data_IF_805693946866
#
_entry.id   IF_805693946866
#
_cell.length_a   1.000
_cell.length_b   1.000
_cell.length_c   1.000
_cell.angle_alpha   90.00
_cell.angle_beta   90.00
_cell.angle_gamma   90.00
#
_symmetry.space_group_name_H-M   'P 1'
#
loop_
_entity.id
_entity.type
_entity.pdbx_description
1 polymer ?
#
# COMPACT_ATOMS: atom_id res chain seq x y z
N UNK A 1 -65.13 3.13 25.32
CA UNK A 1 -64.46 1.69 25.61
C UNK A 1 -63.61 1.40 24.88
N UNK A 2 -63.76 1.46 23.10
CA UNK A 2 -62.74 0.83 21.98
C UNK A 2 -61.64 1.68 21.99
N UNK A 3 -61.61 3.12 22.72
CA UNK A 3 -60.19 3.89 22.25
C UNK A 3 -59.42 3.35 23.15
N UNK A 4 -59.87 3.22 24.66
CA UNK A 4 -58.94 2.83 25.71
C UNK A 4 -57.93 1.61 25.08
N UNK A 5 -58.86 0.05 24.87
CA UNK A 5 -58.40 -1.05 24.51
C UNK A 5 -57.17 -1.11 23.38
N UNK A 6 -58.17 -0.64 22.16
CA UNK A 6 -56.95 -0.15 21.08
C UNK A 6 -55.55 0.81 21.43
N UNK A 7 -55.83 1.62 22.64
CA UNK A 7 -54.25 1.86 22.60
C UNK A 7 -53.36 1.22 23.78
N UNK A 8 -54.15 0.33 24.63
CA UNK A 8 -53.31 -0.58 25.62
C UNK A 8 -52.90 -1.75 24.57
N UNK A 9 -53.90 -2.07 23.33
CA UNK A 9 -52.73 -3.06 22.78
C UNK A 9 -51.98 -2.55 21.63
N UNK A 10 -51.76 -1.11 21.39
CA UNK A 10 -50.61 -0.67 20.67
C UNK A 10 -49.53 -0.72 21.52
N UNK A 11 -49.84 -0.23 22.75
CA UNK A 11 -48.63 -0.18 23.42
C UNK A 11 -47.97 -1.71 24.15
N UNK A 12 -48.72 -2.98 24.44
CA UNK A 12 -48.49 -4.05 24.15
C UNK A 12 -47.51 -4.33 23.08
N UNK A 13 -47.96 -4.25 22.08
CA UNK A 13 -47.90 -4.86 20.64
C UNK A 13 -46.14 -4.32 20.30
N UNK A 14 -45.86 -3.18 20.54
CA UNK A 14 -44.82 -2.27 20.49
C UNK A 14 -43.61 -2.85 21.49
N UNK A 15 -44.17 -2.77 23.21
CA UNK A 15 -43.25 -3.45 23.69
C UNK A 15 -43.00 -4.88 23.52
N UNK A 16 -43.72 -5.48 23.60
CA UNK A 16 -43.60 -6.90 23.25
C UNK A 16 -42.20 -7.02 21.47
N UNK A 17 -42.74 -6.16 20.71
CA UNK A 17 -41.86 -5.90 19.34
C UNK A 17 -40.37 -5.45 19.91
N UNK A 18 -39.95 -4.40 20.91
CA UNK A 18 -38.46 -3.41 21.52
C UNK A 18 -38.12 -4.67 22.20
N UNK A 19 -38.39 -5.92 22.60
CA UNK A 19 -38.25 -6.76 23.37
C UNK A 19 -37.71 -8.11 22.54
N UNK A 20 -38.14 -8.01 21.40
CA UNK A 20 -37.91 -9.37 20.30
C UNK A 20 -36.41 -9.35 19.80
N UNK A 21 -36.83 -7.77 18.92
CA UNK A 21 -35.29 -6.56 19.06
C UNK A 21 -34.61 -6.86 19.38
N UNK A 22 -34.43 -6.59 21.59
CA UNK A 22 -33.55 -6.75 21.87
C UNK A 22 -32.86 -7.80 21.81
N UNK A 23 -33.73 -8.70 21.99
CA UNK A 23 -33.12 -10.15 22.16
C UNK A 23 -32.11 -11.11 20.73
N UNK A 24 -32.89 -10.38 19.71
CA UNK A 24 -32.49 -10.39 18.38
C UNK A 24 -30.72 -9.84 18.45
N UNK A 25 -30.87 -8.88 18.43
CA UNK A 25 -29.59 -7.96 18.91
C UNK A 25 -28.53 -8.62 19.95
N UNK A 26 -28.99 -9.52 20.83
CA UNK A 26 -27.89 -10.21 21.80
C UNK A 26 -27.60 -10.85 21.12
N UNK A 27 -28.55 -12.06 20.28
CA UNK A 27 -28.04 -13.18 19.55
C UNK A 27 -27.15 -12.79 18.68
N UNK A 28 -27.07 -11.64 17.98
CA UNK A 28 -25.94 -11.34 17.10
C UNK A 28 -24.61 -11.12 17.35
N UNK A 29 -24.39 -10.40 19.06
CA UNK A 29 -23.67 -10.10 19.67
C UNK A 29 -22.66 -11.41 19.91
N UNK A 30 -23.56 -12.39 20.66
CA UNK A 30 -23.02 -13.48 21.22
C UNK A 30 -22.31 -14.87 19.92
N UNK A 31 -23.38 -14.73 18.67
CA UNK A 31 -22.85 -15.22 17.87
C UNK A 31 -20.88 -14.48 17.02
N UNK A 32 -21.36 -13.08 16.89
CA UNK A 32 -19.86 -12.78 16.65
C UNK A 32 -19.09 -13.48 17.95
N UNK A 33 -18.71 -13.16 19.14
CA UNK A 33 -17.82 -13.56 19.99
C UNK A 33 -17.62 -14.90 19.96
N UNK A 34 -18.61 -15.94 19.76
CA UNK A 34 -18.18 -17.34 19.47
C UNK A 34 -17.76 -17.71 18.27
N UNK A 35 -17.95 -16.75 17.37
CA UNK A 35 -17.26 -16.87 15.89
C UNK A 35 -15.99 -16.64 15.94
N UNK A 36 -15.71 -15.61 16.47
CA UNK A 36 -14.32 -15.10 16.31
C UNK A 36 -13.56 -15.96 17.26
N UNK A 37 -13.68 -16.51 18.34
CA UNK A 37 -13.13 -17.43 19.19
C UNK A 37 -12.93 -18.73 18.19
N UNK A 38 -13.54 -19.72 17.33
CA UNK A 38 -13.76 -20.90 16.44
C UNK A 38 -12.79 -20.07 15.47
N UNK A 39 -12.26 -19.07 15.22
CA UNK A 39 -11.88 -18.30 14.20
C UNK A 39 -10.23 -18.60 14.44
N UNK A 40 -9.85 -17.83 15.82
CA UNK A 40 -8.88 -17.86 16.33
C UNK A 40 -7.81 -19.08 16.70
N UNK A 41 -9.06 -19.95 16.71
CA UNK A 41 -9.05 -21.20 16.94
C UNK A 41 -8.32 -21.71 15.91
N UNK A 42 -8.81 -21.50 14.77
CA UNK A 42 -8.62 -21.85 13.40
C UNK A 42 -9.63 -22.95 13.20
N UNK A 43 -10.99 -22.97 13.93
CA UNK A 43 -11.77 -23.59 13.71
C UNK A 43 -12.93 -23.43 12.34
N UNK A 44 -12.55 -22.83 11.28
CA UNK A 44 -13.02 -21.98 10.03
C UNK A 44 -14.37 -22.55 9.84
N UNK A 45 -14.61 -24.12 9.80
CA UNK A 45 -15.99 -24.01 9.37
C UNK A 45 -17.19 -24.33 10.39
N UNK A 46 -16.95 -23.50 11.63
CA UNK A 46 -17.67 -23.48 12.87
C UNK A 46 -17.52 -22.02 12.84
N UNK A 47 -17.07 -21.51 13.10
CA UNK A 47 -16.88 -19.45 12.76
C UNK A 47 -17.85 -19.02 12.05
N UNK A 48 -17.72 -19.76 10.21
CA UNK A 48 -18.22 -19.58 9.20
C UNK A 48 -19.78 -18.84 10.04
N UNK A 49 -20.60 -19.66 9.99
CA UNK A 49 -21.73 -19.66 9.98
C UNK A 49 -22.46 -19.22 11.27
N UNK A 50 -21.55 -19.19 12.63
CA UNK A 50 -22.11 -17.84 13.31
C UNK A 50 -21.46 -16.54 12.84
N UNK A 51 -20.24 -16.09 12.59
CA UNK A 51 -19.83 -15.01 11.91
C UNK A 51 -20.65 -14.01 10.89
N UNK A 52 -21.27 -15.48 9.70
CA UNK A 52 -22.43 -15.24 8.92
C UNK A 52 -23.83 -14.57 9.86
N UNK A 53 -24.11 -15.29 10.55
CA UNK A 53 -25.11 -14.60 11.70
C UNK A 53 -25.15 -13.60 12.28
N UNK A 54 -23.80 -13.25 12.62
CA UNK A 54 -23.61 -11.80 13.46
C UNK A 54 -23.62 -10.83 12.15
N UNK A 55 -23.36 -10.80 10.72
CA UNK A 55 -22.68 -10.04 9.77
C UNK A 55 -24.28 -9.29 9.29
N UNK A 56 -25.58 -10.37 9.83
CA UNK A 56 -27.02 -10.41 9.28
C UNK A 56 -27.51 -9.32 10.27
N UNK A 57 -26.71 -9.22 11.12
CA UNK A 57 -27.08 -7.57 11.88
C UNK A 57 -26.05 -6.70 12.33
N UNK A 58 -25.20 -6.58 10.65
CA UNK A 58 -24.59 -5.30 10.40
C UNK A 58 -23.34 -5.28 11.50
N UNK A 59 -23.33 -6.88 12.17
CA UNK A 59 -21.77 -6.61 13.01
C UNK A 59 -20.59 -6.18 12.21
N UNK A 60 -19.90 -5.02 12.37
CA UNK A 60 -18.32 -4.95 11.80
C UNK A 60 -17.32 -5.69 11.95
N UNK A 61 -17.22 -6.20 13.58
CA UNK A 61 -16.13 -7.71 13.59
C UNK A 61 -16.44 -8.18 12.89
N UNK A 62 -17.99 -8.63 12.68
CA UNK A 62 -17.89 -10.50 11.86
C UNK A 62 -17.46 -10.32 10.48
N UNK A 63 -18.25 -8.87 9.79
CA UNK A 63 -17.27 -8.67 8.38
C UNK A 63 -15.78 -9.16 8.31
N UNK A 64 -15.56 -7.82 9.73
CA UNK A 64 -14.00 -7.96 9.40
C UNK A 64 -13.63 -9.74 8.95
N UNK A 65 -13.65 -10.59 10.06
CA UNK A 65 -13.28 -12.22 10.03
C UNK A 65 -13.74 -12.81 8.71
N UNK A 66 -14.88 -11.84 8.18
CA UNK A 66 -15.77 -12.89 7.23
C UNK A 66 -14.42 -12.66 5.97
N UNK A 67 -14.09 -11.12 6.14
CA UNK A 67 -13.12 -10.66 4.39
C UNK A 67 -12.10 -11.53 4.85
N UNK A 68 -11.31 -11.71 5.84
CA UNK A 68 -9.57 -12.79 6.28
C UNK A 68 -10.42 -13.52 5.65
N UNK A 69 -11.07 -14.65 6.10
CA UNK A 69 -11.63 -15.87 5.65
C UNK A 69 -11.62 -16.22 4.17
N UNK A 70 -12.37 -15.29 3.65
CA UNK A 70 -12.27 -15.01 2.07
C UNK A 70 -10.92 -14.75 1.12
N UNK A 71 -10.55 -13.82 1.87
CA UNK A 71 -8.89 -13.18 1.14
C UNK A 71 -7.96 -14.76 1.34
N UNK A 72 -7.94 -15.34 2.43
CA UNK A 72 -6.85 -16.34 2.61
C UNK A 72 -7.46 -17.99 2.59
N UNK A 73 -8.43 -17.85 1.93
CA UNK A 73 -9.10 -19.31 1.42
C UNK A 73 -9.49 -20.10 3.23
N UNK A 74 -9.62 -19.79 3.92
CA UNK A 74 -9.58 -20.35 5.17
C UNK A 74 -11.33 -20.91 5.41
N UNK A 75 -11.92 -21.95 5.32
CA UNK A 75 -13.08 -22.41 5.55
C UNK A 75 -14.11 -22.13 4.31
N UNK A 76 -13.38 -21.06 3.26
CA UNK A 76 -14.35 -20.91 2.28
C UNK A 76 -13.44 -20.73 1.31
N UNK A 77 -14.39 -20.39 -0.21
CA UNK A 77 -13.44 -20.30 -1.39
C UNK A 77 -12.57 -18.72 -1.45
N UNK A 78 -11.33 -18.48 -1.58
CA UNK A 78 -10.75 -17.84 -1.89
C UNK A 78 -11.88 -16.28 -2.98
N UNK A 79 -12.04 -14.97 -2.79
CA UNK A 79 -12.32 -14.50 -2.64
C UNK A 79 -11.98 -12.87 -2.78
N UNK A 80 -11.05 -12.26 -3.01
CA UNK A 80 -10.58 -11.21 -3.09
C UNK A 80 -11.77 -9.77 -2.89
N UNK A 81 -12.83 -10.15 -4.03
CA UNK A 81 -13.69 -8.65 -4.51
C UNK A 81 -14.76 -9.16 -3.43
N UNK A 82 -15.46 -9.91 -2.76
CA UNK A 82 -16.06 -10.55 -1.31
C UNK A 82 -15.27 -9.70 -0.04
N UNK A 83 -14.37 -10.35 -0.31
CA UNK A 83 -13.29 -10.14 0.82
C UNK A 83 -12.85 -8.41 1.40
N UNK A 84 -12.61 -7.62 -0.25
CA UNK A 84 -13.02 -6.50 0.02
C UNK A 84 -14.32 -5.40 0.17
N UNK A 85 -15.21 -6.13 0.07
CA UNK A 85 -16.30 -5.39 -0.04
C UNK A 85 -16.73 -5.67 2.10
N UNK A 86 -16.29 -6.43 2.46
CA UNK A 86 -16.48 -6.75 3.54
C UNK A 86 -15.46 -6.60 5.08
N UNK A 87 -14.50 -5.99 4.39
CA UNK A 87 -13.54 -4.69 4.65
C UNK A 87 -14.42 -3.66 5.13
N UNK A 88 -14.57 -3.31 3.75
CA UNK A 88 -15.31 -1.60 3.42
C UNK A 88 -16.13 -1.77 4.79
N UNK A 89 -17.70 -2.80 4.88
CA UNK A 89 -18.97 -2.91 5.81
C UNK A 89 -18.38 -2.74 6.84
N UNK A 90 -17.17 -3.28 7.66
CA UNK A 90 -16.80 -3.39 9.07
C UNK A 90 -15.83 -1.84 9.25
N UNK A 91 -15.21 -1.56 8.10
CA UNK A 91 -14.56 -0.13 8.28
C UNK A 91 -15.85 0.85 8.24
N UNK A 92 -16.35 1.02 7.55
CA UNK A 92 -18.28 1.61 8.02
C UNK A 92 -19.22 1.38 9.03
N UNK A 93 -18.59 0.28 9.23
CA UNK A 93 -19.58 0.10 11.06
C UNK A 93 -18.59 0.44 12.30
N UNK A 94 -17.35 1.02 11.70
CA UNK A 94 -16.34 1.37 12.96
C UNK A 94 -15.25 0.44 13.05
N UNK A 95 -15.00 -1.01 12.75
CA UNK A 95 -14.04 -1.65 13.25
C UNK A 95 -12.71 -1.35 12.67
N UNK A 96 -11.80 -0.80 13.76
CA UNK A 96 -10.61 0.19 13.11
C UNK A 96 -9.83 -0.94 12.28
N UNK A 97 -10.04 -2.20 12.64
CA UNK A 97 -8.72 -3.05 11.87
C UNK A 97 -8.84 -2.97 10.70
N UNK A 98 -10.10 -2.89 10.00
CA UNK A 98 -10.72 -3.19 8.72
C UNK A 98 -10.21 -1.75 7.82
N UNK A 99 -9.62 -0.82 8.57
CA UNK A 99 -9.82 0.57 8.03
C UNK A 99 -8.15 0.68 7.13
N UNK A 100 -7.51 0.39 7.32
CA UNK A 100 -6.31 -0.09 6.39
C UNK A 100 -6.07 -1.13 5.22
N UNK A 101 -7.13 -2.38 5.47
CA UNK A 101 -7.37 -3.23 4.11
C UNK A 101 -8.42 -2.70 3.44
N UNK A 102 -9.37 -1.98 4.22
CA UNK A 102 -10.34 -1.09 2.85
C UNK A 102 -9.45 0.25 2.36
N UNK A 103 -8.66 0.75 2.52
CA UNK A 103 -7.70 1.54 1.99
C UNK A 103 -6.69 0.66 0.95
N UNK A 104 -5.96 -0.38 1.10
CA UNK A 104 -5.82 -1.21 0.62
C UNK A 104 -6.89 -1.53 -1.08
N UNK A 105 -8.06 -2.22 -0.61
CA UNK A 105 -8.53 -2.62 -1.54
C UNK A 105 -8.78 -1.48 -2.37
N UNK A 106 -9.12 -0.08 -2.24
CA UNK A 106 -9.74 0.93 -2.79
C UNK A 106 -8.85 1.07 -3.73
N UNK A 107 -6.97 0.87 -3.37
CA UNK A 107 -6.04 1.41 -4.37
C UNK A 107 -5.95 0.29 -5.08
N UNK A 108 -5.82 -1.35 -5.10
CA UNK A 108 -6.49 -2.21 -5.66
C UNK A 108 -7.72 -1.95 -6.95
N UNK A 109 -8.60 -2.20 -6.47
CA UNK A 109 -9.76 -1.82 -7.03
C UNK A 109 -10.30 -3.91 -7.46
N UNK A 110 -9.82 -4.32 -6.27
CA UNK A 110 -10.59 -5.49 -6.01
C UNK A 110 -12.31 -5.23 -5.65
N UNK A 111 -13.08 -5.78 -6.65
CA UNK A 111 -13.86 -5.81 -6.13
C UNK A 111 -14.99 -4.52 -6.18
N UNK A 112 -14.22 -3.75 -6.86
CA UNK A 112 -15.09 -2.47 -6.97
C UNK A 112 -13.86 -1.50 -7.71
N UNK A 113 -14.28 -0.54 -8.19
CA UNK A 113 -13.14 0.52 -9.33
C UNK A 113 -12.02 0.87 -8.15
N UNK A 114 -11.20 0.97 -8.95
CA UNK A 114 -9.84 1.63 -7.92
C UNK A 114 -10.07 3.02 -8.18
N UNK A 115 -10.04 3.28 -6.80
CA UNK A 115 -10.25 5.04 -6.18
C UNK A 115 -9.31 5.29 -5.32
N UNK A 116 -7.90 6.28 -5.50
CA UNK A 116 -6.89 5.96 -4.97
C UNK A 116 -7.27 7.51 -3.49
N UNK A 117 -8.16 8.29 -4.17
CA UNK A 117 -8.91 9.13 -3.01
C UNK A 117 -9.65 8.42 -1.94
N UNK A 118 -10.18 7.48 -1.93
CA UNK A 118 -10.82 6.61 -0.93
C UNK A 118 -9.72 5.88 -0.34
N UNK A 119 -8.97 5.62 -1.33
CA UNK A 119 -7.73 4.72 -0.42
C UNK A 119 -7.26 5.09 0.69
N UNK A 120 -6.27 6.69 -0.05
CA UNK A 120 -6.13 7.83 1.12
C UNK A 120 -6.66 7.64 1.86
N UNK A 121 -7.97 8.51 2.03
CA UNK A 121 -8.55 8.81 2.98
C UNK A 121 -8.78 7.04 4.39
N UNK A 122 -9.26 6.18 3.85
CA UNK A 122 -9.60 4.95 4.74
C UNK A 122 -7.98 5.22 5.34
N UNK A 123 -6.58 4.75 4.52
CA UNK A 123 -5.57 4.86 5.31
C UNK A 123 -5.29 5.58 6.60
N UNK A 124 -5.34 6.94 6.53
CA UNK A 124 -5.52 8.10 6.78
C UNK A 124 -6.46 7.88 7.98
N UNK A 125 -7.76 7.54 8.02
CA UNK A 125 -8.38 7.18 9.20
C UNK A 125 -7.82 6.33 9.82
N UNK A 126 -7.19 5.24 9.59
CA UNK A 126 -6.56 4.05 10.23
C UNK A 126 -5.25 4.39 11.30
N UNK A 127 -4.23 5.48 10.73
CA UNK A 127 -3.35 6.56 11.05
C UNK A 127 -3.74 7.24 12.21
N UNK A 128 -4.67 7.79 12.09
CA UNK A 128 -5.12 8.84 12.91
C UNK A 128 -5.98 7.87 14.34
N UNK A 129 -6.74 6.71 13.80
CA UNK A 129 -7.52 6.00 14.96
C UNK A 129 -6.73 4.94 15.53
N UNK A 130 -4.96 4.77 15.23
CA UNK A 130 -4.50 3.32 15.74
C UNK A 130 -3.44 4.60 16.94
N UNK A 131 -3.83 3.61 18.35
CA UNK A 131 -2.71 3.59 19.37
C UNK A 131 -1.50 2.40 18.82
N UNK A 132 -0.57 3.33 18.32
CA UNK A 132 0.58 2.65 17.66
C UNK A 132 1.65 1.59 18.97
N UNK A 133 1.18 1.79 20.07
CA UNK A 133 1.61 0.22 21.42
C UNK A 133 1.03 -0.45 20.90
N UNK A 134 -0.39 -1.00 20.50
CA UNK A 134 -0.88 -1.82 20.10
C UNK A 134 -1.34 -2.24 19.08
N UNK A 135 -0.92 -1.77 17.68
CA UNK A 135 -0.52 -2.34 16.39
C UNK A 135 0.94 -3.16 16.34
N UNK A 136 0.57 -4.47 15.73
CA UNK A 136 1.41 -5.30 15.10
C UNK A 136 2.61 -4.05 14.58
N UNK A 137 3.85 -4.64 14.77
CA UNK A 137 4.74 -4.18 13.80
C UNK A 137 4.75 -3.76 12.33
N UNK A 138 4.34 -4.99 11.78
CA UNK A 138 4.02 -5.43 10.56
C UNK A 138 2.92 -4.42 9.93
N UNK A 139 1.79 -4.10 10.78
CA UNK A 139 0.75 -3.47 10.10
C UNK A 139 1.43 -2.17 10.26
N UNK A 140 2.14 -1.67 10.97
CA UNK A 140 2.45 -0.50 11.43
C UNK A 140 3.57 0.08 10.07
N UNK A 141 4.15 -1.13 9.29
CA UNK A 141 5.29 -1.06 8.14
C UNK A 141 4.23 -1.03 7.07
N UNK A 142 3.20 -1.59 6.82
CA UNK A 142 2.24 -1.94 5.47
C UNK A 142 1.81 -0.51 5.40
N UNK A 143 1.23 0.26 6.98
CA UNK A 143 0.49 1.61 7.13
C UNK A 143 1.13 2.63 6.75
N UNK A 144 2.32 2.65 6.52
CA UNK A 144 3.93 3.48 6.87
C UNK A 144 4.05 3.62 5.09
N UNK A 145 4.42 2.61 4.95
CA UNK A 145 4.70 2.23 3.13
C UNK A 145 3.46 2.66 2.69
N UNK A 146 2.57 2.56 2.98
CA UNK A 146 0.91 2.62 2.57
C UNK A 146 1.34 4.24 1.99
N UNK A 147 0.92 4.79 3.17
CA UNK A 147 0.36 6.18 3.11
C UNK A 147 1.65 7.23 2.43
N UNK A 148 3.05 6.43 3.07
CA UNK A 148 4.42 7.29 2.18
C UNK A 148 4.54 7.27 0.81
N UNK A 149 3.95 5.97 0.09
CA UNK A 149 3.96 6.27 -1.50
C UNK A 149 2.79 7.12 -2.18
N UNK A 150 1.80 7.19 -1.16
CA UNK A 150 0.47 7.92 -1.48
C UNK A 150 1.18 9.70 -1.44
N UNK A 151 2.09 9.76 -0.45
CA UNK A 151 2.15 11.29 -0.16
C UNK A 151 3.44 11.70 -1.18
N UNK A 152 4.08 10.37 -1.48
CA UNK A 152 5.38 11.03 -2.53
C UNK A 152 5.14 10.75 -4.04
N UNK A 153 3.89 10.36 -4.31
CA UNK A 153 3.33 9.85 -5.66
C UNK A 153 1.92 11.07 -5.97
N UNK A 154 1.53 11.74 -4.99
CA UNK A 154 0.21 12.84 -4.49
C UNK A 154 -0.74 11.96 -5.21
N UNK A 155 -1.28 10.48 -4.71
CA UNK A 155 -2.33 9.82 -5.08
C UNK A 155 -3.08 9.60 -4.67
N UNK A 156 -4.39 10.41 -4.57
CA UNK A 156 -5.69 10.55 -3.58
C UNK A 156 -5.14 11.77 -2.27
N UNK A 157 -4.65 12.50 -2.37
CA UNK A 157 -3.84 13.22 -1.89
C UNK A 157 -2.84 14.34 -2.59
N UNK A 158 -2.49 15.51 -2.52
CA UNK A 158 -1.16 15.72 -2.85
C UNK A 158 0.33 15.49 -2.29
N UNK A 159 0.84 15.74 -3.62
CA UNK A 159 2.59 15.26 -3.22
C UNK A 159 2.66 16.27 -2.33
N UNK A 160 3.35 15.19 -1.33
CA UNK A 160 4.40 15.96 -0.17
C UNK A 160 5.12 15.15 0.55
N UNK A 161 6.25 15.64 -0.42
CA UNK A 161 7.92 15.07 0.34
C UNK A 161 7.55 15.02 1.38
N UNK A 162 7.32 16.08 2.38
CA UNK A 162 7.64 16.09 3.85
C UNK A 162 6.92 14.79 4.77
N UNK A 163 5.61 14.57 4.47
CA UNK A 163 4.70 13.65 4.72
C UNK A 163 5.34 12.36 4.74
N UNK A 164 5.69 12.26 3.16
CA UNK A 164 6.56 10.89 2.70
C UNK A 164 7.51 10.24 3.34
N UNK A 165 8.42 11.27 3.81
CA UNK A 165 9.63 11.16 4.64
C UNK A 165 9.30 11.27 5.70
N UNK A 166 8.07 11.47 6.52
CA UNK A 166 7.63 10.99 7.77
C UNK A 166 7.49 9.64 7.88
N UNK A 167 6.61 8.77 7.21
CA UNK A 167 6.06 7.79 6.89
C UNK A 167 7.38 6.46 6.60
N UNK A 168 8.09 6.89 5.69
CA UNK A 168 8.96 6.61 5.06
C UNK A 168 10.38 5.63 6.51
N UNK A 169 10.55 6.84 7.11
CA UNK A 169 11.26 6.45 8.23
C UNK A 169 10.62 5.89 9.63
N UNK A 170 8.99 5.71 10.01
CA UNK A 170 8.45 4.96 10.58
C UNK A 170 9.08 3.52 9.82
N UNK A 171 8.14 3.21 8.58
CA UNK A 171 8.80 2.00 7.89
C UNK A 171 10.31 1.77 8.25
N UNK A 172 11.15 2.74 7.97
CA UNK A 172 12.77 1.66 7.44
C UNK A 172 12.95 1.79 9.13
N UNK A 173 12.98 2.74 10.10
CA UNK A 173 13.37 2.02 11.68
C UNK A 173 12.60 0.39 11.84
N UNK A 174 11.63 0.41 11.29
CA UNK A 174 11.33 -1.21 11.25
C UNK A 174 12.00 -2.35 10.36
N UNK A 175 12.97 -1.75 9.74
CA UNK A 175 13.40 -2.79 8.81
C UNK A 175 13.31 -2.35 7.29
N UNK A 176 12.04 -1.98 6.92
CA UNK A 176 11.66 -2.54 5.87
C UNK A 176 12.61 -1.75 4.70
N UNK A 177 13.30 -2.47 3.95
CA UNK A 177 14.26 -1.89 2.70
C UNK A 177 13.77 -1.33 1.84
N UNK A 178 12.91 -1.54 1.47
CA UNK A 178 12.14 -0.50 0.04
C UNK A 178 11.78 1.30 0.73
N UNK A 179 11.61 1.12 2.47
CA UNK A 179 11.59 2.65 3.33
C UNK A 179 12.76 3.03 3.38
N UNK A 180 13.57 2.20 3.57
CA UNK A 180 15.55 2.59 3.44
C UNK A 180 15.81 3.17 2.75
N UNK A 181 15.24 2.85 0.77
CA UNK A 181 15.99 3.29 0.13
C UNK A 181 15.44 4.19 -0.50
N UNK A 182 13.93 4.50 0.12
CA UNK A 182 13.06 5.61 -0.68
C UNK A 182 13.78 6.80 0.14
N UNK A 183 14.04 6.34 1.17
CA UNK A 183 14.20 7.70 2.37
C UNK A 183 15.48 7.97 2.49
N UNK A 184 16.88 6.69 1.78
CA UNK A 184 18.15 7.67 1.22
C UNK A 184 18.14 8.20 0.04
N UNK A 185 17.10 8.42 -0.76
CA UNK A 185 17.10 8.96 -2.47
C UNK A 185 16.07 10.53 -2.03
N UNK A 186 15.80 10.46 -0.88
CA UNK A 186 14.78 11.74 0.02
C UNK A 186 15.86 12.52 0.54
N UNK A 187 16.95 11.93 1.54
CA UNK A 187 17.75 12.51 2.14
C UNK A 187 19.00 13.17 1.33
N UNK A 188 19.41 11.95 -0.17
CA UNK A 188 20.40 12.78 -1.37
C UNK A 188 19.64 13.62 -1.62
N UNK A 189 18.29 13.63 -2.63
CA UNK A 189 17.82 14.68 -2.96
C UNK A 189 17.68 16.14 -2.57
N UNK A 190 17.32 16.16 -1.12
CA UNK A 190 16.64 16.99 -0.61
C UNK A 190 14.97 17.65 -0.54
N UNK A 191 14.37 16.33 -1.16
CA UNK A 191 13.31 16.67 -1.18
C UNK A 191 12.44 16.06 0.12
N UNK A 192 11.71 17.26 0.37
CA UNK A 192 10.84 17.04 1.86
C UNK A 192 11.70 16.43 2.89
N UNK A 193 12.89 16.92 2.96
CA UNK A 193 13.92 16.76 4.03
C UNK A 193 14.82 17.54 3.94
N UNK A 194 15.79 17.82 4.92
CA UNK A 194 17.38 18.58 4.53
C UNK A 194 18.32 17.56 4.16
N UNK A 195 18.86 17.91 2.85
CA UNK A 195 20.02 17.03 2.21
C UNK A 195 20.84 16.23 3.53
N UNK A 196 21.05 15.96 3.47
CA UNK A 196 22.44 14.89 4.48
C UNK A 196 22.83 13.55 3.93
N UNK A 197 24.17 13.83 3.35
CA UNK A 197 24.73 12.66 2.92
C UNK A 197 25.65 11.44 3.43
N UNK A 198 25.29 11.63 4.76
CA UNK A 198 25.45 10.78 5.75
C UNK A 198 24.28 10.00 5.67
N UNK A 199 23.13 10.55 6.32
CA UNK A 199 21.78 9.75 6.55
C UNK A 199 21.81 8.88 5.42
N UNK A 200 21.43 9.55 3.57
CA UNK A 200 21.32 9.05 2.83
C UNK A 200 22.46 8.06 2.31
N UNK A 201 23.81 7.53 2.71
CA UNK A 201 24.46 6.88 2.51
C UNK A 201 24.02 6.05 3.45
N UNK A 202 23.69 6.48 4.76
CA UNK A 202 23.98 5.48 5.50
C UNK A 202 22.14 4.38 5.46
N UNK A 203 21.40 4.53 5.01
CA UNK A 203 20.35 4.17 4.38
C UNK A 203 20.23 3.17 3.71
N UNK A 204 21.12 3.88 2.21
CA UNK A 204 21.24 3.23 1.04
C UNK A 204 21.79 2.05 1.49
N UNK A 205 23.20 2.29 2.68
CA UNK A 205 23.37 1.33 2.41
C UNK A 205 23.12 -0.18 3.26
N UNK A 206 21.61 0.12 4.33
CA UNK A 206 21.20 -0.78 5.05
C UNK A 206 20.21 -1.12 3.97
N UNK A 207 19.46 -0.70 2.58
CA UNK A 207 18.53 -0.82 2.34
C UNK A 207 19.14 -2.46 1.10
N UNK A 208 20.72 -1.73 0.24
CA UNK A 208 21.77 -2.72 -0.33
C UNK A 208 21.54 -3.43 0.52
N UNK A 209 22.07 -4.12 1.25
CA UNK A 209 22.03 -5.13 2.28
C UNK A 209 21.34 -6.03 2.49
N UNK A 210 20.01 -6.36 2.27
CA UNK A 210 18.77 -6.50 2.10
C UNK A 210 17.99 -6.75 0.93
N UNK A 211 18.84 -6.22 -0.44
CA UNK A 211 18.78 -6.31 -1.82
C UNK A 211 17.38 -4.86 -2.46
N UNK A 212 17.62 -4.33 -1.88
CA UNK A 212 16.49 -3.05 -2.46
C UNK A 212 17.45 -2.72 -3.58
N UNK A 213 16.28 -2.19 -4.90
CA UNK A 213 16.91 -1.46 -5.50
C UNK A 213 17.07 -0.27 -5.52
N UNK A 214 16.10 0.33 -4.54
CA UNK A 214 16.32 1.97 -4.67
C UNK A 214 17.63 2.38 -3.98
N UNK A 215 17.73 1.85 -2.96
CA UNK A 215 19.18 1.85 -2.21
C UNK A 215 20.09 1.78 -3.16
N UNK A 216 19.89 0.47 -4.11
CA UNK A 216 21.38 0.45 -5.20
C UNK A 216 21.55 1.64 -5.83
N UNK A 217 20.30 2.34 -6.29
CA UNK A 217 20.05 3.32 -7.61
C UNK A 217 20.72 4.39 -6.77
N UNK A 218 20.31 4.37 -5.15
CA UNK A 218 20.88 6.10 -4.47
C UNK A 218 22.32 5.74 -4.59
N UNK A 219 22.95 4.63 -4.37
CA UNK A 219 24.56 4.46 -4.37
C UNK A 219 25.19 4.68 -5.50
N UNK A 220 24.18 4.28 -6.82
CA UNK A 220 24.99 4.87 -8.09
C UNK A 220 24.89 6.00 -8.19
N UNK A 221 23.83 6.67 -7.92
CA UNK A 221 24.38 8.45 -7.64
C UNK A 221 25.41 9.33 -6.77
N UNK A 222 25.46 8.17 -6.07
CA UNK A 222 26.74 8.87 -5.12
C UNK A 222 27.60 8.47 -5.97
N UNK A 223 28.22 7.48 -6.58
CA UNK A 223 29.58 7.65 -7.25
C UNK A 223 29.23 8.03 -8.59
N UNK A 224 28.67 8.66 -9.00
CA UNK A 224 28.22 8.90 -10.41
C UNK A 224 28.39 10.07 -10.17
N UNK A 225 27.84 11.36 -8.97
CA UNK A 225 27.95 12.51 -8.45
C UNK A 225 29.44 12.46 -7.56
N UNK A 226 30.23 11.98 -7.55
CA UNK A 226 31.73 12.06 -6.93
C UNK A 226 32.83 13.00 -7.52
N UNK A 227 33.58 13.77 -6.94
CA UNK A 227 34.80 14.21 -7.76
C UNK A 227 35.73 13.38 -6.87
N UNK A 228 36.55 13.27 -8.33
CA UNK A 228 35.99 12.62 -9.77
C UNK A 228 35.15 11.79 -9.70
N UNK A 229 34.44 11.51 -10.40
CA UNK A 229 33.20 10.67 -10.59
C UNK A 229 33.68 9.01 -10.85
N UNK A 230 33.01 8.42 -10.07
CA UNK A 230 33.63 6.95 -9.83
C UNK A 230 32.14 6.27 -11.19
N UNK A 231 32.29 6.73 -12.32
CA UNK A 231 31.50 5.66 -13.20
C UNK A 231 31.05 4.64 -13.42
N UNK A 232 31.90 3.90 -13.75
CA UNK A 232 32.41 2.14 -13.70
C UNK A 232 31.78 1.78 -12.50
N UNK A 233 31.79 2.16 -11.49
CA UNK A 233 31.23 2.29 -10.46
C UNK A 233 29.66 2.15 -9.97
N UNK A 234 29.26 3.77 -10.44
CA UNK A 234 27.85 3.75 -11.06
C UNK A 234 27.12 3.23 -11.70
N UNK A 235 27.72 2.97 -12.81
CA UNK A 235 27.23 1.99 -13.63
C UNK A 235 26.93 0.26 -13.11
N UNK A 236 27.86 0.12 -12.60
CA UNK A 236 27.47 -1.43 -11.51
C UNK A 236 26.33 -1.17 -10.72
N UNK A 237 26.18 -0.28 -9.87
CA UNK A 237 24.84 -0.15 -9.39
C UNK A 237 23.98 0.22 -10.02
N UNK A 238 23.29 1.03 -10.98
CA UNK A 238 23.13 1.35 -11.70
C UNK A 238 21.97 -0.28 -12.65
N UNK A 239 22.87 -0.80 -12.79
CA UNK A 239 22.60 -2.29 -13.68
C UNK A 239 22.06 -3.47 -12.62
N UNK A 240 22.77 -3.34 -11.43
CA UNK A 240 21.94 -4.21 -10.37
C UNK A 240 20.41 -3.50 -9.90
N UNK A 241 20.19 -2.25 -9.77
CA UNK A 241 18.87 -2.25 -10.07
C UNK A 241 17.74 -2.24 -11.08
N UNK A 242 18.24 -2.25 -12.19
CA UNK A 242 17.85 -2.03 -13.09
C UNK A 242 17.52 -3.28 -13.48
N UNK A 243 18.40 -4.25 -12.83
CA UNK A 243 17.98 -5.98 -13.09
C UNK A 243 17.00 -6.45 -12.29
N UNK A 244 16.59 -5.49 -11.36
CA UNK A 244 15.45 -5.76 -10.85
C UNK A 244 14.31 -4.93 -10.91
N UNK A 245 13.99 -4.05 -12.10
CA UNK A 245 13.23 -3.54 -12.49
C UNK A 245 13.33 -2.03 -11.83
N UNK A 246 14.17 -1.46 -11.75
CA UNK A 246 14.08 -0.20 -11.19
C UNK A 246 14.42 0.91 -12.66
N UNK A 247 13.30 1.45 -12.92
CA UNK A 247 13.37 2.46 -14.20
C UNK A 247 13.61 3.43 -13.99
N UNK A 248 14.24 4.41 -12.78
CA UNK A 248 15.44 5.53 -12.57
C UNK A 248 16.70 4.93 -12.51
N UNK A 249 17.01 3.64 -12.25
CA UNK A 249 18.25 3.35 -12.81
C UNK A 249 18.46 3.09 -14.42
N UNK A 250 17.72 2.12 -15.11
CA UNK A 250 17.00 2.13 -16.21
C UNK A 250 17.52 3.20 -16.93
N UNK A 251 16.80 4.54 -16.93
CA UNK A 251 16.97 5.76 -17.15
C UNK A 251 17.87 6.34 -17.46
N UNK A 252 18.87 6.29 -16.50
CA UNK A 252 20.35 6.72 -15.96
C UNK A 252 21.58 6.38 -16.92
N UNK A 253 21.17 4.46 -16.80
CA UNK A 253 22.32 3.92 -18.07
C UNK A 253 21.61 4.24 -19.21
N UNK A 254 20.35 4.27 -19.42
CA UNK A 254 20.16 5.25 -21.05
C UNK A 254 21.01 6.58 -21.50
N UNK A 255 20.74 7.05 -20.57
CA UNK A 255 21.73 8.45 -20.45
C UNK A 255 22.80 8.23 -20.66
N UNK A 256 23.42 7.80 -19.64
CA UNK A 256 24.76 7.79 -19.59
C UNK A 256 25.31 6.84 -20.97
N UNK A 257 25.12 5.82 -21.46
CA UNK A 257 25.17 5.31 -22.76
C UNK A 257 24.98 5.98 -24.01
N UNK A 258 23.82 7.16 -23.97
CA UNK A 258 23.28 7.73 -25.03
C UNK A 258 24.57 9.12 -25.42
N UNK A 259 25.20 9.81 -23.60
CA UNK A 259 25.71 10.81 -23.83
C UNK A 259 27.71 10.11 -24.09
N UNK A 260 27.89 9.35 -23.57
CA UNK A 260 29.13 8.23 -23.44
C UNK A 260 30.14 8.92 -22.16
N UNK A 261 29.16 9.22 -21.15
CA UNK A 261 29.57 9.54 -19.96
C UNK A 261 30.49 8.48 -19.15
N UNK A 262 32.01 8.87 -19.05
CA UNK A 262 33.02 7.67 -18.39
C UNK A 262 33.02 5.89 -19.13
N UNK A 263 32.28 6.12 -20.37
CA UNK A 263 32.50 5.08 -21.65
C UNK A 263 31.90 5.56 -22.44
N UNK A 264 32.04 4.32 -23.54
CA UNK A 264 31.95 4.56 -25.12
C UNK A 264 30.34 4.78 -25.34
N UNK A 265 30.33 5.80 -26.27
CA UNK A 265 28.73 6.13 -26.33
C UNK A 265 28.27 5.07 -27.19
N UNK A 266 27.13 4.63 -26.67
CA UNK A 266 26.32 3.20 -27.17
C UNK A 266 24.97 3.78 -28.11
N UNK A 267 24.96 3.94 -28.84
CA UNK A 267 23.34 4.13 -28.81
C UNK A 267 22.34 3.26 -28.49
N UNK A 268 22.42 1.68 -29.45
CA UNK A 268 22.36 0.54 -29.16
C UNK A 268 21.70 0.14 -27.64
N UNK A 269 22.66 0.30 -26.81
CA UNK A 269 22.76 -0.08 -25.26
C UNK A 269 21.56 1.02 -24.45
N UNK A 270 22.06 2.26 -25.04
CA UNK A 270 21.05 3.57 -24.27
C UNK A 270 19.67 2.91 -24.73
N UNK A 271 19.00 2.52 -26.19
CA UNK A 271 18.09 2.37 -26.65
C UNK A 271 17.34 0.98 -25.78
N UNK A 272 18.12 0.31 -25.58
CA UNK A 272 18.13 -0.55 -24.79
C UNK A 272 17.56 -0.46 -23.44
N UNK A 273 17.82 0.51 -22.67
CA UNK A 273 17.53 0.78 -21.20
C UNK A 273 16.30 1.59 -21.31
N UNK A 274 16.40 2.65 -22.21
CA UNK A 274 15.36 3.30 -22.07
C UNK A 274 14.02 2.56 -22.79
N UNK A 275 14.23 1.36 -23.25
CA UNK A 275 12.71 0.50 -23.85
C UNK A 275 12.71 -0.10 -22.02
N UNK A 276 13.76 -0.57 -21.63
CA UNK A 276 13.48 -1.37 -20.15
C UNK A 276 12.62 -0.03 -19.23
N UNK A 277 13.23 0.98 -18.97
CA UNK A 277 12.58 2.56 -18.63
C UNK A 277 10.91 2.27 -18.98
N UNK A 278 10.85 2.18 -19.92
CA UNK A 278 9.45 2.35 -20.56
C UNK A 278 8.13 1.45 -20.43
N UNK A 279 8.61 0.40 -20.15
CA UNK A 279 8.03 -1.27 -19.61
C UNK A 279 7.53 -0.83 -18.14
N UNK A 280 7.89 0.27 -17.04
CA UNK A 280 7.31 0.50 -16.19
C UNK A 280 5.75 1.46 -16.50
N UNK A 281 5.07 1.65 -17.76
CA UNK A 281 4.10 2.29 -18.48
C UNK A 281 3.94 3.88 -17.47
N UNK A 282 5.12 4.40 -16.67
CA UNK A 282 4.96 5.27 -16.45
C UNK A 282 5.23 6.04 -17.45
N UNK A 283 4.55 7.49 -17.65
CA UNK A 283 4.40 8.63 -18.69
C UNK A 283 5.77 9.46 -18.93
N UNK A 284 5.83 9.39 -17.82
CA UNK A 284 7.62 10.31 -17.74
C UNK A 284 9.00 9.12 -18.92
N UNK A 285 8.69 7.78 -18.24
CA UNK A 285 9.45 6.92 -18.96
C UNK A 285 8.91 6.93 -20.63
N UNK A 286 7.96 6.82 -20.94
CA UNK A 286 7.42 6.41 -22.18
C UNK A 286 7.85 7.76 -23.00
N UNK A 287 7.45 8.94 -22.26
CA UNK A 287 8.04 9.99 -22.50
C UNK A 287 9.79 10.14 -23.29
N UNK A 288 10.39 9.71 -22.33
CA UNK A 288 11.96 9.40 -22.36
C UNK A 288 12.20 9.00 -23.57
N UNK A 289 11.73 7.84 -23.40
CA UNK A 289 12.01 6.66 -24.61
C UNK A 289 11.39 7.36 -26.47
N UNK A 290 10.39 7.72 -26.03
CA UNK A 290 9.95 8.88 -27.43
C UNK A 290 10.86 9.78 -28.00
N UNK A 291 11.03 10.59 -26.71
CA UNK A 291 12.08 11.69 -27.16
C UNK A 291 13.47 11.61 -27.80
N UNK A 292 13.87 10.20 -27.17
CA UNK A 292 15.61 9.55 -27.11
C UNK A 292 15.32 8.79 -29.00
N UNK A 293 14.57 8.02 -29.59
CA UNK A 293 14.05 7.94 -30.59
C UNK A 293 13.66 8.87 -31.44
N UNK A 294 12.99 9.86 -31.65
CA UNK A 294 13.02 11.15 -31.99
C UNK A 294 14.28 11.68 -32.87
N UNK A 295 15.27 11.84 -31.23
CA UNK A 295 16.73 12.52 -31.53
C UNK A 295 17.67 11.45 -32.46
N UNK A 296 17.83 10.22 -32.08
CA UNK A 296 18.53 9.08 -32.87
C UNK A 296 17.53 8.55 -34.39
N UNK A 297 16.95 9.28 -34.73
CA UNK A 297 15.65 8.59 -35.60
C UNK A 297 15.65 7.07 -36.15
N UNK A 298 15.15 6.77 -34.87
CA UNK A 298 15.18 4.91 -34.66
C UNK A 298 13.17 4.97 -34.99
N UNK A 299 13.24 4.19 -35.96
CA UNK A 299 11.86 3.83 -36.31
C UNK A 299 11.14 3.31 -35.12
N UNK A 300 10.07 3.81 -34.94
CA UNK A 300 9.18 2.99 -33.74
C UNK A 300 9.16 1.36 -34.87
N UNK A 301 9.99 0.78 -33.96
CA UNK A 301 9.76 -0.58 -33.73
C UNK A 301 8.90 -1.24 -33.02
N UNK A 302 7.56 -1.69 -33.36
CA UNK A 302 6.90 -2.21 -32.37
C UNK A 302 7.20 -3.27 -31.77
#
# INVERSE_FOLDING_TARGET
>A
MLKKIFSLLVTSVLFFSLTACEKEKANGIISEKEGVEYYRKGEYEKALPLLQKAADFRNAAAFYYLGLMQREGKGVEKNYGKSCEDFLKAAEGGYQEAYLLSGICYRVGDGFERNDKEAFKWAKKAADTVNESQMDSEDIVVLSVFLGDRYFAGEGTFQDFSEAAKWYEKAAMLGDPRAQGVLAFLYYSGKGVLTSKEKAKYWAEKAVKQGDDMGEFTLGMFNFLKEPADTEKAIYWYESASNKGNYWAQQSLGVIYEEGTGVEKDITKAHHYYRLAAKSGKEAMLKALADFEARHKLKNTP
#
